data_IF_060967772977
#
_entry.id   IF_060967772977
#
_cell.length_a   1.000
_cell.length_b   1.000
_cell.length_c   1.000
_cell.angle_alpha   90.00
_cell.angle_beta   90.00
_cell.angle_gamma   90.00
#
_symmetry.space_group_name_H-M   'P 1'
#
loop_
_entity.id
_entity.type
_entity.pdbx_description
1 polymer ?
#
# COMPACT_ATOMS: atom_id res chain seq x y z
N UNK A 1 -14.72 -14.65 8.92
CA UNK A 1 -13.41 -13.97 8.81
C UNK A 1 -13.95 -13.79 7.48
N UNK A 2 -13.24 -12.54 7.02
CA UNK A 2 -13.32 -12.33 4.96
C UNK A 2 -11.75 -13.20 4.69
N UNK A 3 -11.64 -13.79 3.95
CA UNK A 3 -10.37 -14.62 3.31
C UNK A 3 -10.03 -13.06 2.49
N UNK A 4 -8.42 -12.63 3.36
CA UNK A 4 -7.33 -11.71 2.30
C UNK A 4 -7.08 -12.21 1.15
N UNK A 5 -7.34 -11.78 -0.16
CA UNK A 5 -6.58 -11.77 -1.16
C UNK A 5 -5.67 -10.61 -1.94
N UNK A 6 -4.72 -10.93 -2.32
CA UNK A 6 -3.95 -10.27 -3.08
C UNK A 6 -5.06 -9.87 -4.65
N UNK A 7 -4.90 -8.32 -4.53
CA UNK A 7 -5.89 -8.58 -6.04
C UNK A 7 -7.01 -8.00 -5.89
N UNK A 8 -7.78 -8.13 -4.36
CA UNK A 8 -9.48 -7.62 -4.24
C UNK A 8 -9.12 -6.08 -4.16
N UNK A 9 -11.02 -5.74 -4.50
CA UNK A 9 -11.05 -4.54 -4.51
C UNK A 9 -10.93 -3.92 -2.85
N UNK A 10 -10.20 -3.04 -2.61
CA UNK A 10 -9.72 -2.56 -1.42
C UNK A 10 -11.26 -2.09 -0.37
N UNK A 11 -12.23 -1.76 -0.38
CA UNK A 11 -13.17 -1.48 -0.79
C UNK A 11 -13.82 -2.81 0.69
N UNK A 12 -13.78 -3.84 0.39
CA UNK A 12 -13.73 -5.43 0.90
C UNK A 12 -12.72 -5.72 2.42
N UNK A 13 -11.21 -5.04 2.18
CA UNK A 13 -10.77 -5.01 3.23
C UNK A 13 -11.37 -4.04 4.58
N UNK A 14 -11.76 -5.48 5.67
CA UNK A 14 -12.47 -4.86 6.49
C UNK A 14 -11.19 -4.25 7.40
N UNK A 15 -11.62 -2.42 8.06
CA UNK A 15 -11.05 -1.81 8.86
C UNK A 15 -9.86 -1.80 8.64
N UNK A 16 -9.43 -1.05 7.32
CA UNK A 16 -8.17 -0.94 6.65
C UNK A 16 -8.22 0.59 6.65
N UNK A 17 -7.54 0.85 7.65
CA UNK A 17 -6.58 2.00 7.72
C UNK A 17 -5.53 3.00 7.26
N UNK A 18 -6.12 3.00 6.11
CA UNK A 18 -5.51 3.94 4.87
C UNK A 18 -4.87 5.21 5.49
N UNK A 19 -3.47 4.97 4.84
CA UNK A 19 -2.46 5.63 5.34
C UNK A 19 -1.88 6.39 4.09
N UNK A 20 -1.59 7.83 3.51
CA UNK A 20 -0.80 8.24 2.64
C UNK A 20 0.93 8.68 3.14
N UNK A 21 1.84 8.63 2.45
CA UNK A 21 2.67 9.75 2.82
C UNK A 21 2.62 11.19 2.91
N UNK A 22 3.31 11.54 4.03
CA UNK A 22 3.46 13.15 4.08
C UNK A 22 4.09 13.92 2.89
N UNK A 23 4.78 13.78 1.73
CA UNK A 23 5.37 13.78 0.74
C UNK A 23 4.68 13.99 0.02
N UNK A 24 3.04 12.61 -0.01
CA UNK A 24 2.44 13.04 -1.35
C UNK A 24 1.21 14.32 -0.65
N UNK A 25 1.34 15.25 -2.12
CA UNK A 25 0.22 16.21 -1.99
C UNK A 25 -1.36 16.30 -2.60
N UNK A 26 -2.36 17.11 -2.03
CA UNK A 26 -3.57 17.18 -1.61
C UNK A 26 -3.93 16.14 -3.23
N UNK A 27 -3.38 16.16 -4.40
CA UNK A 27 -4.56 16.12 -5.66
C UNK A 27 -3.99 14.74 -6.03
N UNK A 28 -4.34 13.62 -5.18
CA UNK A 28 -4.56 12.31 -5.27
C UNK A 28 -3.93 11.09 -5.66
N UNK A 29 -2.70 11.48 -5.98
CA UNK A 29 -2.05 10.57 -6.80
C UNK A 29 -0.85 9.83 -5.61
N UNK A 30 -1.34 9.36 -4.20
CA UNK A 30 -0.64 8.76 -3.70
C UNK A 30 -0.66 7.11 -3.29
N UNK A 31 0.22 6.87 -3.19
CA UNK A 31 0.32 5.46 -2.82
C UNK A 31 -0.46 5.17 -1.24
N UNK A 32 -1.03 4.40 -1.30
CA UNK A 32 -1.61 4.16 0.33
C UNK A 32 -1.74 3.12 0.89
N UNK A 33 -0.95 2.74 2.38
CA UNK A 33 -0.95 1.17 2.76
C UNK A 33 -1.56 1.21 3.56
N UNK A 34 -2.20 0.01 4.13
CA UNK A 34 -2.89 0.04 5.31
C UNK A 34 -2.66 -1.75 6.00
N UNK A 35 -2.20 -1.02 7.33
CA UNK A 35 -2.18 -2.75 8.13
C UNK A 35 -3.40 -3.74 7.94
N UNK A 36 -3.22 -4.95 7.88
CA UNK A 36 -4.18 -5.86 8.28
C UNK A 36 -3.86 -6.94 8.99
N UNK A 37 -5.12 -7.71 9.45
CA UNK A 37 -5.86 -8.09 10.63
C UNK A 37 -4.49 -8.98 11.05
N UNK A 38 -4.94 -9.98 9.65
CA UNK A 38 -3.82 -11.40 9.63
C UNK A 38 -2.11 -11.04 9.66
N UNK A 39 -1.55 -9.43 9.84
CA UNK A 39 -0.11 -8.94 9.72
C UNK A 39 -0.02 -8.49 8.31
N UNK A 40 -0.37 -8.47 7.12
CA UNK A 40 -0.32 -8.20 6.23
C UNK A 40 0.19 -6.66 6.13
N UNK A 41 0.39 -5.92 4.81
CA UNK A 41 -0.17 -4.85 4.40
C UNK A 41 -0.45 -4.57 2.96
N UNK A 42 -1.20 -3.44 3.00
CA UNK A 42 -2.60 -3.49 1.99
C UNK A 42 -1.72 -2.45 1.37
N UNK A 43 -1.89 -1.93 0.16
CA UNK A 43 -1.15 -0.94 -0.83
C UNK A 43 -2.02 0.01 -2.02
N UNK A 44 -2.70 0.19 -1.99
CA UNK A 44 -3.69 1.07 -3.22
C UNK A 44 -3.13 2.61 -3.57
N UNK A 45 -3.55 2.61 -4.66
CA UNK A 45 -3.75 3.61 -5.56
C UNK A 45 -4.91 5.08 -4.94
N UNK A 46 -5.04 5.85 -4.48
CA UNK A 46 -5.57 6.76 -3.87
C UNK A 46 -6.52 7.53 -5.04
N UNK A 47 -6.19 7.56 -6.27
CA UNK A 47 -7.41 8.06 -7.26
C UNK A 47 -8.56 6.96 -8.09
N UNK A 48 -8.04 5.70 -6.98
CA UNK A 48 -9.28 4.53 -7.09
C UNK A 48 -9.41 3.87 -5.71
N UNK A 49 -10.07 4.26 -4.80
CA UNK A 49 -9.94 4.52 -3.42
C UNK A 49 -10.98 2.78 -3.10
N UNK A 50 -11.63 2.78 -4.50
CA UNK A 50 -12.37 1.01 -4.40
C UNK A 50 -11.99 0.23 -4.99
N UNK A 51 -10.89 0.77 -6.05
CA UNK A 51 -10.08 -0.10 -6.69
C UNK A 51 -9.46 -1.80 -6.02
N UNK A 52 -8.41 -2.22 -7.07
CA UNK A 52 -7.60 -3.43 -6.76
C UNK A 52 -6.46 -3.02 -5.44
N UNK A 53 -6.62 -3.58 -4.54
CA UNK A 53 -5.43 -3.43 -3.46
C UNK A 53 -4.68 -4.52 -3.42
N UNK A 54 -3.11 -4.31 -3.41
CA UNK A 54 -2.06 -5.39 -3.47
C UNK A 54 -1.58 -5.93 -2.32
N UNK A 55 -1.89 -6.98 -1.63
CA UNK A 55 -1.62 -7.51 -0.27
C UNK A 55 -0.08 -7.98 -0.02
N UNK A 56 0.57 -7.45 0.58
CA UNK A 56 1.77 -7.83 1.11
C UNK A 56 2.49 -8.79 2.30
N UNK A 57 2.95 -9.71 2.98
CA UNK A 57 3.14 -10.02 3.90
C UNK A 57 4.35 -8.41 4.95
N UNK A 58 4.55 -8.44 5.86
CA UNK A 58 5.60 -7.62 6.41
C UNK A 58 6.69 -8.07 6.25
N UNK A 59 7.43 -8.96 5.57
CA UNK A 59 8.58 -8.87 5.49
C UNK A 59 9.07 -8.09 4.15
N UNK A 60 8.21 -8.80 3.05
CA UNK A 60 8.23 -7.98 1.80
C UNK A 60 7.99 -6.56 1.63
N UNK A 61 7.12 -5.74 2.67
CA UNK A 61 7.19 -4.17 3.28
C UNK A 61 8.70 -3.97 3.43
N UNK A 62 8.95 -4.51 5.03
CA UNK A 62 10.25 -4.56 4.96
C UNK A 62 11.24 -4.56 4.30
N UNK A 63 11.63 -5.25 3.82
CA UNK A 63 12.55 -5.14 2.21
C UNK A 63 12.62 -3.88 1.05
N UNK A 64 11.19 -4.01 0.63
CA UNK A 64 10.99 -2.60 0.12
C UNK A 64 10.93 -0.91 1.00
N UNK A 65 10.97 -1.36 2.15
CA UNK A 65 11.39 -0.10 2.82
C UNK A 65 12.41 0.67 2.53
N UNK A 66 13.76 -0.60 3.25
CA UNK A 66 14.96 -0.76 2.82
C UNK A 66 15.59 0.11 1.93
N UNK A 67 15.35 -1.13 0.61
CA UNK A 67 15.72 -0.19 -0.88
C UNK A 67 15.01 1.07 -0.94
N UNK A 68 14.00 1.31 -0.63
CA UNK A 68 13.89 3.20 -0.93
C UNK A 68 14.09 3.95 -0.17
N UNK A 69 14.65 3.44 0.95
CA UNK A 69 15.69 4.79 2.28
C UNK A 69 17.23 4.33 1.39
N UNK A 70 17.86 3.51 0.95
CA UNK A 70 18.34 3.57 0.03
C UNK A 70 18.38 3.90 -1.41
N UNK A 71 17.67 4.43 -1.82
CA UNK A 71 17.30 5.02 -2.93
C UNK A 71 18.01 3.89 -4.36
N UNK A 72 17.73 2.89 -4.19
CA UNK A 72 18.03 1.70 -4.85
C UNK A 72 16.64 1.59 -6.33
N UNK A 73 15.65 2.77 -5.85
CA UNK A 73 14.37 2.74 -6.52
C UNK A 73 14.37 4.56 -7.64
N UNK A 74 15.12 4.93 -7.25
CA UNK A 74 15.75 6.55 -7.62
C UNK A 74 15.33 6.76 -9.19
N UNK A 75 15.88 5.89 -9.95
CA UNK A 75 16.21 5.98 -11.04
C UNK A 75 15.16 5.82 -12.11
N UNK A 76 13.77 5.50 -11.02
CA UNK A 76 12.24 5.36 -11.53
C UNK A 76 12.00 6.59 -12.32
N UNK A 77 12.05 7.55 -11.22
CA UNK A 77 11.84 9.04 -11.55
C UNK A 77 12.85 10.31 -12.25
N UNK A 78 13.60 10.14 -12.70
CA UNK A 78 14.33 10.51 -13.73
C UNK A 78 14.09 11.08 -14.99
#
# INVERSE_FOLDING_TARGET
MTDVQNGMPAKQLPNAGWRKSRHSGAVGNCVELAPLIDGGVAVRNSRYPEGPALVYSRDEIAAFLNGAKDGEFDDLIV
#
